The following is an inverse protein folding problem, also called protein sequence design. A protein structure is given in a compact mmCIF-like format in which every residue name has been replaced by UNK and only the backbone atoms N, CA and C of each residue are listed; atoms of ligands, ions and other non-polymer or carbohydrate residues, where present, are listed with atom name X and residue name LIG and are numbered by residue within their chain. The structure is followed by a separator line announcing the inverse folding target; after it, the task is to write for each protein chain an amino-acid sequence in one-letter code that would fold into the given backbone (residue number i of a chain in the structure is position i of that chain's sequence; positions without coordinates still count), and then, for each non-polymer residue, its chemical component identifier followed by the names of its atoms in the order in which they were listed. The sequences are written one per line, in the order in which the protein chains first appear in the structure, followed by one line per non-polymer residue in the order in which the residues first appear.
data_IF_590160271058
#
_entry.id   IF_590160271058
#
_cell.length_a   1.000
_cell.length_b   1.000
_cell.length_c   1.000
_cell.angle_alpha   90.00
_cell.angle_beta   90.00
_cell.angle_gamma   90.00
#
_symmetry.space_group_name_H-M   'P 1'
#
loop_
_entity.id
_entity.type
_entity.pdbx_description
1 polymer ?
#
# COMPACT_ATOMS: atom_id res chain seq x y z
N UNK A 1 -23.11 -16.53 -20.46
CA UNK A 1 -21.91 -16.73 -19.98
C UNK A 1 -21.13 -17.82 -20.77
N UNK A 2 -19.99 -17.65 -21.35
CA UNK A 2 -19.38 -18.42 -22.06
C UNK A 2 -18.46 -19.57 -21.31
N UNK A 3 -18.85 -20.15 -19.79
CA UNK A 3 -18.48 -21.23 -19.01
C UNK A 3 -16.82 -20.74 -18.35
N UNK A 4 -16.18 -19.43 -19.13
CA UNK A 4 -15.00 -19.54 -19.19
C UNK A 4 -14.33 -19.01 -17.47
N UNK A 5 -13.13 -19.10 -16.54
CA UNK A 5 -13.26 -18.45 -15.76
C UNK A 5 -13.59 -16.83 -15.25
N UNK A 6 -13.43 -16.03 -14.49
CA UNK A 6 -14.28 -14.89 -14.35
C UNK A 6 -12.92 -14.25 -15.25
N UNK A 7 -12.02 -14.13 -14.72
CA UNK A 7 -10.84 -13.51 -15.34
C UNK A 7 -10.41 -13.11 -16.08
N UNK A 8 -10.86 -14.23 -17.49
CA UNK A 8 -10.89 -14.22 -18.99
C UNK A 8 -12.41 -13.22 -19.43
N UNK A 9 -13.52 -12.88 -18.76
CA UNK A 9 -14.91 -12.39 -19.10
C UNK A 9 -14.89 -11.24 -18.43
N UNK A 10 -14.13 -10.49 -17.83
CA UNK A 10 -14.09 -9.19 -17.24
C UNK A 10 -12.77 -8.53 -17.59
N UNK A 11 -13.28 -6.82 -17.42
CA UNK A 11 -12.30 -6.28 -18.25
C UNK A 11 -11.15 -5.70 -16.18
N UNK A 12 -9.89 -6.02 -16.43
CA UNK A 12 -9.11 -5.50 -14.96
C UNK A 12 -8.65 -4.55 -15.45
N UNK A 13 -9.15 -3.48 -14.36
CA UNK A 13 -8.56 -2.52 -14.12
C UNK A 13 -7.62 -2.37 -12.66
N UNK A 14 -6.41 -3.02 -13.02
CA UNK A 14 -5.56 -3.38 -12.20
C UNK A 14 -4.76 -2.35 -11.39
N UNK A 15 -4.24 -1.33 -12.15
CA UNK A 15 -3.20 -0.08 -11.90
C UNK A 15 -4.44 0.54 -11.80
N UNK A 16 -4.14 2.11 -10.48
CA UNK A 16 -4.85 2.99 -10.75
C UNK A 16 -4.80 4.05 -11.99
N UNK A 17 -5.54 4.48 -12.34
CA UNK A 17 -4.82 5.56 -13.60
C UNK A 17 -3.99 6.48 -13.43
N UNK A 18 -3.68 6.83 -14.37
CA UNK A 18 -1.63 7.73 -14.59
C UNK A 18 -2.80 9.36 -14.82
N UNK A 19 -2.78 10.04 -13.46
CA UNK A 19 -2.48 11.19 -13.54
C UNK A 19 -1.66 12.31 -14.63
N UNK A 20 -1.78 13.65 -14.87
CA UNK A 20 -1.17 14.36 -15.44
C UNK A 20 0.38 14.63 -14.93
N UNK A 21 0.82 14.07 -13.08
CA UNK A 21 1.67 14.23 -12.52
C UNK A 21 2.35 13.34 -12.23
N UNK A 22 1.89 11.78 -12.35
CA UNK A 22 2.10 10.25 -11.96
C UNK A 22 1.20 9.41 -11.92
N UNK A 23 1.61 8.61 -11.46
CA UNK A 23 0.47 7.11 -11.02
C UNK A 23 1.17 7.07 -9.90
N UNK A 24 -0.04 7.11 -8.77
CA UNK A 24 0.07 7.05 -7.22
C UNK A 24 -0.65 5.90 -6.93
N UNK A 25 -0.69 4.98 -5.84
CA UNK A 25 -1.00 4.10 -5.48
C UNK A 25 -0.79 4.20 -4.06
N UNK A 26 -1.94 3.47 -3.00
CA UNK A 26 -1.51 2.82 -1.60
C UNK A 26 -1.43 1.68 -1.54
N UNK A 27 -0.08 1.13 -1.71
CA UNK A 27 -0.23 -0.66 -1.46
C UNK A 27 0.53 -0.85 0.42
N UNK A 28 -0.31 -1.37 1.16
CA UNK A 28 0.35 -1.34 2.86
C UNK A 28 1.57 -2.56 2.77
N UNK A 29 2.47 -1.59 3.52
CA UNK A 29 3.80 -1.90 3.60
C UNK A 29 3.57 -3.06 4.90
N UNK A 30 4.19 -4.18 4.97
CA UNK A 30 4.22 -5.46 6.07
C UNK A 30 5.69 -5.14 6.58
N UNK A 31 5.53 -4.58 7.73
CA UNK A 31 7.19 -4.89 8.22
C UNK A 31 7.55 -5.33 9.46
N UNK A 32 8.25 -6.44 10.34
CA UNK A 32 8.87 -7.21 11.48
C UNK A 32 9.71 -5.82 12.16
N UNK A 33 9.25 -5.99 13.19
CA UNK A 33 9.78 -4.87 14.57
C UNK A 33 10.20 -5.90 16.00
N UNK A 34 11.32 -5.40 16.38
CA UNK A 34 11.61 -6.33 17.53
C UNK A 34 11.97 -5.17 18.22
N UNK A 35 11.09 -5.65 19.53
CA UNK A 35 10.78 -4.38 20.30
C UNK A 35 12.10 -4.15 21.52
N UNK A 36 12.25 -3.33 21.82
CA UNK A 36 14.07 -3.16 22.27
C UNK A 36 13.62 -3.61 23.98
N UNK A 37 12.59 -3.76 24.90
CA UNK A 37 12.18 -4.46 26.05
C UNK A 37 12.26 -6.10 25.88
N UNK A 38 12.56 -6.27 24.28
CA UNK A 38 12.63 -8.30 24.64
C UNK A 38 13.98 -8.47 24.99
N UNK A 39 13.73 -9.61 25.87
CA UNK A 39 14.82 -10.32 26.64
C UNK A 39 15.75 -11.55 25.32
N UNK A 40 14.92 -11.44 24.08
CA UNK A 40 15.90 -12.06 23.07
C UNK A 40 15.76 -11.52 22.01
N UNK A 41 16.22 -10.05 22.04
CA UNK A 41 16.74 -9.66 20.63
C UNK A 41 17.31 -10.28 19.69
N UNK A 42 18.77 -10.97 20.01
CA UNK A 42 19.76 -11.28 19.28
C UNK A 42 18.97 -12.93 18.76
N UNK A 43 17.87 -13.55 19.22
CA UNK A 43 17.44 -14.60 18.70
C UNK A 43 16.60 -14.16 17.64
N UNK A 44 15.77 -13.22 18.20
CA UNK A 44 14.55 -12.40 16.91
C UNK A 44 15.42 -11.88 15.96
N UNK A 45 16.26 -11.23 16.02
CA UNK A 45 17.50 -10.71 14.73
C UNK A 45 17.68 -11.87 13.73
N UNK A 46 18.09 -13.36 14.54
CA UNK A 46 18.61 -14.63 13.86
C UNK A 46 17.61 -15.35 13.70
N UNK A 47 16.55 -14.99 13.90
CA UNK A 47 15.04 -15.65 13.37
C UNK A 47 14.93 -14.83 11.82
N UNK A 48 14.44 -13.46 12.14
CA UNK A 48 14.48 -12.77 10.78
C UNK A 48 15.19 -12.79 10.04
N UNK A 49 16.90 -12.84 9.84
CA UNK A 49 17.84 -13.58 8.95
C UNK A 49 17.44 -14.52 7.94
N UNK A 50 17.29 -15.36 9.30
CA UNK A 50 16.76 -16.97 8.64
C UNK A 50 15.51 -17.02 7.67
N UNK A 51 14.60 -16.39 8.31
CA UNK A 51 13.13 -16.17 7.32
C UNK A 51 13.37 -15.41 6.40
N UNK A 52 13.99 -14.28 5.86
CA UNK A 52 14.85 -13.61 4.77
C UNK A 52 15.25 -14.79 3.95
N UNK A 53 16.17 -15.44 3.89
CA UNK A 53 16.87 -16.41 3.33
C UNK A 53 15.60 -17.14 1.79
N UNK A 54 16.54 -16.21 0.78
CA UNK A 54 15.69 -17.21 -0.13
C UNK A 54 14.76 -18.34 0.24
N UNK A 55 15.66 -19.22 0.39
CA UNK A 55 14.87 -20.86 0.62
C UNK A 55 13.58 -20.75 1.40
N UNK A 56 13.59 -19.94 2.58
CA UNK A 56 12.48 -19.65 3.12
C UNK A 56 11.61 -18.58 2.78
N UNK A 57 11.39 -17.40 2.71
CA UNK A 57 11.32 -16.02 2.23
C UNK A 57 10.14 -16.25 0.96
N UNK A 58 11.01 -17.39 -0.11
CA UNK A 58 10.79 -17.44 -1.42
C UNK A 58 9.44 -18.81 -1.50
N UNK A 59 8.99 -19.27 0.00
CA UNK A 59 8.29 -20.28 -0.39
C UNK A 59 7.19 -19.73 0.44
N UNK A 60 7.37 -18.80 1.55
CA UNK A 60 5.95 -17.71 1.86
C UNK A 60 6.06 -16.98 0.42
N UNK A 61 6.79 -16.17 -0.50
CA UNK A 61 5.93 -15.64 -1.19
C UNK A 61 5.51 -16.37 -2.72
N UNK A 62 5.83 -17.63 -2.76
CA UNK A 62 4.80 -18.16 -3.83
C UNK A 62 3.38 -18.32 -3.13
N UNK A 63 3.94 -18.86 -1.79
CA UNK A 63 2.02 -19.01 -1.88
C UNK A 63 1.11 -17.81 -1.48
N UNK A 64 2.25 -16.43 -1.39
CA UNK A 64 1.02 -15.37 -1.36
C UNK A 64 0.70 -14.93 -2.93
N UNK A 65 1.03 -15.61 -4.16
CA UNK A 65 0.93 -14.96 -4.90
C UNK A 65 0.90 -13.73 -6.00
N UNK A 66 -0.13 -12.89 -6.01
CA UNK A 66 -0.34 -11.44 -6.66
C UNK A 66 -1.12 -10.76 -5.28
N UNK A 67 -1.01 -11.66 -3.86
CA UNK A 67 -1.71 -10.66 -2.87
C UNK A 67 -0.52 -10.17 -2.04
N UNK A 68 0.49 -10.40 -2.26
CA UNK A 68 1.78 -9.60 -1.64
C UNK A 68 3.09 -9.91 -2.99
N UNK A 69 3.57 -8.08 -2.81
CA UNK A 69 5.26 -7.77 -3.45
C UNK A 69 6.18 -8.08 -2.84
N UNK A 70 6.92 -8.86 -3.24
CA UNK A 70 8.18 -9.34 -2.58
C UNK A 70 9.03 -7.75 -1.76
N UNK A 71 10.05 -8.07 -1.08
CA UNK A 71 10.36 -7.02 -0.34
C UNK A 71 11.79 -6.12 -0.93
N UNK A 72 12.16 -6.76 -1.73
CA UNK A 72 13.40 -6.12 -3.01
C UNK A 72 13.15 -6.48 -4.62
N UNK A 73 13.46 -5.83 -5.03
CA UNK A 73 13.67 -5.46 -6.79
C UNK A 73 13.80 -7.06 -7.50
N UNK A 74 14.55 -8.09 -6.33
CA UNK A 74 14.96 -9.51 -7.10
C UNK A 74 13.78 -10.29 -6.76
N UNK A 75 12.49 -9.98 -5.99
CA UNK A 75 10.73 -10.52 -6.32
C UNK A 75 10.48 -10.39 -7.50
N UNK A 76 10.68 -9.09 -8.24
CA UNK A 76 9.81 -8.60 -9.10
C UNK A 76 10.08 -10.02 -10.25
N UNK A 77 11.22 -10.54 -10.50
CA UNK A 77 11.96 -11.25 -11.49
C UNK A 77 11.42 -12.59 -10.96
N UNK A 78 10.62 -13.24 -9.83
CA UNK A 78 10.80 -14.24 -9.25
C UNK A 78 9.80 -15.54 -10.49
N UNK A 79 10.04 -16.67 -10.80
CA UNK A 79 9.00 -17.08 -11.61
C UNK A 79 7.87 -18.18 -11.04
N UNK A 80 7.22 -17.24 -10.11
CA UNK A 80 5.81 -17.37 -9.38
C UNK A 80 5.00 -16.04 -10.47
N UNK A 81 5.77 -15.26 -10.39
CA UNK A 81 4.90 -14.25 -11.80
C UNK A 81 4.26 -14.84 -12.65
N UNK A 82 4.87 -15.72 -13.58
CA UNK A 82 4.79 -16.54 -14.58
C UNK A 82 3.62 -17.73 -14.56
N UNK A 83 3.42 -18.02 -13.26
CA UNK A 83 2.04 -18.84 -12.92
C UNK A 83 0.80 -18.08 -12.04
N UNK A 84 0.86 -17.11 -11.68
CA UNK A 84 -0.40 -16.13 -11.55
C UNK A 84 -1.28 -15.88 -13.15
N UNK A 85 -2.43 -15.51 -12.60
CA UNK A 85 -3.22 -15.08 -14.04
C UNK A 85 -2.66 -13.43 -14.28
N UNK A 86 -3.08 -13.59 -15.70
CA UNK A 86 -2.26 -12.26 -16.37
C UNK A 86 -2.81 -11.86 -15.44
N UNK A 87 -3.68 -10.72 -15.32
CA UNK A 87 -4.13 -9.28 -14.48
C UNK A 87 -3.32 -9.22 -13.53
N UNK A 88 -2.85 -10.09 -12.65
CA UNK A 88 -2.31 -9.93 -11.60
C UNK A 88 -1.07 -9.51 -11.47
N UNK A 89 -0.11 -10.02 -12.54
CA UNK A 89 1.31 -10.08 -13.50
C UNK A 89 1.18 -9.00 -12.99
N UNK A 90 0.82 -7.74 -13.30
CA UNK A 90 1.35 -6.57 -13.41
C UNK A 90 2.01 -6.24 -11.70
N UNK A 91 1.25 -6.55 -10.33
CA UNK A 91 1.31 -6.27 -9.01
C UNK A 91 2.76 -6.47 -8.94
N UNK A 92 3.73 -6.85 -9.76
CA UNK A 92 4.95 -7.44 -9.66
C UNK A 92 5.51 -6.21 -8.89
N UNK A 93 5.59 -5.09 -9.92
CA UNK A 93 6.02 -3.86 -9.78
C UNK A 93 5.47 -2.72 -8.64
N UNK A 94 4.01 -3.31 -8.22
CA UNK A 94 2.79 -2.33 -7.81
C UNK A 94 3.68 -1.27 -6.44
N UNK A 95 4.86 -1.98 -5.72
CA UNK A 95 5.51 -1.14 -4.62
C UNK A 95 6.36 0.27 -5.11
N UNK A 96 6.38 -0.06 -6.24
CA UNK A 96 7.32 1.60 -7.04
C UNK A 96 6.04 2.37 -7.12
N UNK A 97 4.68 2.46 -7.02
CA UNK A 97 3.66 3.53 -7.06
C UNK A 97 3.47 4.12 -5.86
N UNK A 98 3.69 3.35 -4.77
CA UNK A 98 3.26 2.85 -3.40
C UNK A 98 3.92 4.60 -2.87
N UNK A 99 2.70 5.33 -2.39
CA UNK A 99 3.20 6.52 -1.79
C UNK A 99 2.59 6.12 -0.23
N UNK A 100 3.25 6.75 0.80
CA UNK A 100 2.94 6.19 1.96
C UNK A 100 2.36 7.37 2.45
N UNK A 101 1.96 7.27 3.80
CA UNK A 101 0.80 8.02 4.06
C UNK A 101 1.60 9.56 5.07
N UNK A 102 1.76 10.56 4.59
CA UNK A 102 2.50 12.08 4.89
C UNK A 102 3.32 12.07 3.65
N UNK A 103 3.14 11.44 2.38
CA UNK A 103 4.06 11.93 1.38
C UNK A 103 3.32 13.34 0.73
N UNK A 104 4.59 14.33 0.90
CA UNK A 104 6.32 14.02 0.30
C UNK A 104 6.91 13.77 1.89
N UNK A 105 5.66 14.30 2.81
CA UNK A 105 6.37 14.24 4.44
C UNK A 105 7.01 13.00 4.62
N UNK A 106 7.34 12.93 6.24
CA UNK A 106 7.20 11.15 7.10
C UNK A 106 5.79 11.02 7.32
N UNK A 107 5.97 9.54 7.14
CA UNK A 107 5.11 8.77 7.91
C UNK A 107 4.89 8.70 9.38
N UNK A 108 4.15 9.99 10.24
CA UNK A 108 4.60 10.24 11.13
C UNK A 108 3.33 10.28 12.04
N UNK A 109 3.30 10.71 13.51
CA UNK A 109 1.86 10.51 14.01
C UNK A 109 0.65 11.39 13.50
N UNK A 110 1.33 12.94 13.22
CA UNK A 110 0.37 13.94 12.36
C UNK A 110 -0.15 13.31 11.24
N UNK A 111 1.07 12.29 10.34
CA UNK A 111 0.06 11.64 8.56
C UNK A 111 -0.88 11.09 9.59
N UNK A 112 -0.82 10.34 10.51
CA UNK A 112 -1.74 9.32 11.10
C UNK A 112 -3.10 9.95 11.66
N UNK A 113 -2.85 10.91 12.38
CA UNK A 113 -3.89 11.66 12.88
C UNK A 113 -4.83 12.21 11.51
N UNK A 114 -4.29 12.91 10.99
CA UNK A 114 -5.22 13.53 9.56
C UNK A 114 -5.73 11.96 9.21
N UNK A 115 -5.33 10.85 8.56
CA UNK A 115 -6.17 9.54 8.40
C UNK A 115 -7.16 9.33 8.93
N UNK A 116 -6.34 9.07 10.40
CA UNK A 116 -8.01 8.39 10.90
C UNK A 116 -9.15 9.65 11.54
N UNK A 117 -8.49 10.79 11.44
CA UNK A 117 -9.66 12.16 11.61
C UNK A 117 -10.62 11.86 10.12
N UNK A 118 -10.03 11.08 9.04
CA UNK A 118 -10.92 11.11 7.89
C UNK A 118 -11.14 12.52 7.29
N UNK A 119 -10.14 13.04 7.53
CA UNK A 119 -10.37 14.98 7.01
C UNK A 119 -10.76 14.81 5.83
N UNK A 120 -10.00 14.04 4.98
CA UNK A 120 -9.50 14.22 3.12
C UNK A 120 -11.34 12.87 2.74
N UNK A 121 -11.39 12.32 3.60
CA UNK A 121 -12.82 11.48 3.17
C UNK A 121 -14.26 12.44 3.33
N UNK A 122 -13.83 13.04 4.51
CA UNK A 122 -15.14 13.75 4.95
C UNK A 122 -15.27 15.33 4.23
N UNK A 123 -13.55 16.05 3.79
CA UNK A 123 -14.05 16.72 2.44
C UNK A 123 -14.83 16.31 1.36
N UNK A 124 -15.24 15.44 0.78
CA UNK A 124 -15.46 14.59 0.24
C UNK A 124 -16.70 14.26 0.40
N UNK A 125 -17.21 13.88 1.05
CA UNK A 125 -18.28 13.96 2.01
C UNK A 125 -19.51 15.07 2.24
N UNK A 126 -18.60 16.11 2.68
CA UNK A 126 -19.23 17.15 2.31
C UNK A 126 -19.93 18.19 1.40
N UNK A 127 -18.89 17.87 0.47
CA UNK A 127 -19.21 18.09 -0.60
C UNK A 127 -20.26 17.56 -1.66
N UNK A 128 -20.37 16.10 -1.39
CA UNK A 128 -21.33 15.38 -1.77
C UNK A 128 -22.90 15.51 -0.86
N UNK A 129 -23.02 16.11 0.22
CA UNK A 129 -23.72 16.58 0.95
C UNK A 129 -24.52 18.13 0.48
N UNK A 130 -23.81 18.83 -0.56
CA UNK A 130 -23.70 20.41 -0.70
C UNK A 130 -23.26 21.53 -0.70
N UNK A 131 -22.57 21.24 0.20
CA UNK A 131 -21.13 22.03 0.71
C UNK A 131 -20.77 22.24 -1.32
N UNK A 132 -20.01 23.85 -1.40
CA UNK A 132 -19.60 23.80 -2.24
C UNK A 132 -17.95 23.42 -2.48
N UNK A 133 -17.19 23.17 -3.40
CA UNK A 133 -16.02 21.93 -3.45
C UNK A 133 -15.18 22.71 -2.59
N UNK A 134 -14.95 24.48 -3.03
CA UNK A 134 -13.96 24.91 -2.53
C UNK A 134 -14.01 25.28 -0.84
N UNK A 135 -15.56 25.83 -0.74
CA UNK A 135 -15.56 25.56 0.73
C UNK A 135 -15.10 24.53 1.72
N UNK A 136 -15.43 22.72 1.21
CA UNK A 136 -15.06 22.04 1.56
C UNK A 136 -13.36 21.86 1.81
N UNK A 137 -12.67 21.98 0.73
CA UNK A 137 -11.26 21.99 0.42
C UNK A 137 -10.63 23.09 2.00
N UNK A 138 -11.22 24.14 1.44
CA UNK A 138 -10.55 25.16 2.70
C UNK A 138 -11.10 24.62 4.38
N UNK A 139 -12.18 23.71 4.40
CA UNK A 139 -12.29 22.96 5.85
C UNK A 139 -11.16 22.05 6.11
N UNK A 140 -10.83 21.23 5.05
CA UNK A 140 -10.31 19.99 5.26
C UNK A 140 -8.56 20.59 5.53
N UNK A 141 -8.55 21.74 4.51
CA UNK A 141 -7.15 22.76 5.21
C UNK A 141 -7.18 23.50 6.43
N UNK A 142 -8.12 23.54 6.90
CA UNK A 142 -7.90 24.29 8.50
C UNK A 142 -7.64 22.92 9.17
N UNK A 143 -8.37 21.88 8.97
CA UNK A 143 -8.73 20.63 9.80
C UNK A 143 -6.96 20.18 10.09
N UNK A 144 -6.22 20.09 8.56
CA UNK A 144 -4.85 19.57 8.58
C UNK A 144 -4.30 20.66 8.97
N UNK A 145 -4.15 22.10 9.25
CA UNK A 145 -3.12 23.22 9.71
C UNK A 145 -3.07 22.81 11.38
N UNK A 146 -4.51 22.73 12.07
CA UNK A 146 -4.38 22.24 13.68
C UNK A 146 -3.74 21.05 14.00
N UNK A 147 -3.50 20.14 13.01
CA UNK A 147 -2.58 19.00 13.47
C UNK A 147 -1.17 19.04 12.81
N UNK A 148 -1.07 20.08 11.31
CA UNK A 148 0.61 20.02 11.51
C UNK A 148 1.30 21.54 11.80
N UNK A 149 0.30 23.04 12.28
CA UNK A 149 0.80 23.84 12.62
C UNK A 149 0.50 24.31 14.33
N UNK A 150 0.08 23.64 14.73
CA UNK A 150 -0.46 23.51 16.08
C UNK A 150 -0.81 24.98 16.57
#
# INVERSE_FOLDING_TARGET
EKGEPLFQDIEHSALMPKGPVGQFALYGGQQHSIMKYSKNQKLAKDFLKWLHLDANYGKWFEVNEGYSVGATKKWEDHPMWAKVDKPLQVFRQAARLTRAFGHPGPASAKATEAYTKYIIVDMYAKAVQGMKAEDAVKWAEGELKKIYEG
#
